data_IF_891314541134
#
_entry.id   IF_891314541134
#
_cell.length_a   1.000
_cell.length_b   1.000
_cell.length_c   1.000
_cell.angle_alpha   90.00
_cell.angle_beta   90.00
_cell.angle_gamma   90.00
#
_symmetry.space_group_name_H-M   'P 1'
#
loop_
_entity.id
_entity.type
_entity.pdbx_description
1 polymer ?
#
# COMPACT_ATOMS: atom_id res chain seq x y z
N UNK A 1 33.36 16.81 -5.19
CA UNK A 1 32.81 15.12 -5.36
C UNK A 1 32.12 14.89 -3.76
N UNK A 2 32.45 16.18 -2.43
CA UNK A 2 31.68 15.64 -1.11
C UNK A 2 29.78 15.74 -1.50
N UNK A 3 29.79 16.96 -2.16
CA UNK A 3 28.00 17.18 -2.08
C UNK A 3 27.68 16.42 -2.73
N UNK A 4 28.16 15.87 -4.16
CA UNK A 4 27.38 14.83 -5.04
C UNK A 4 26.84 13.58 -4.23
N UNK A 5 28.04 12.96 -3.74
CA UNK A 5 27.64 12.37 -2.73
C UNK A 5 26.81 12.25 -1.32
N UNK A 6 26.62 13.67 -0.66
CA UNK A 6 25.97 14.00 0.13
C UNK A 6 24.40 13.99 -0.33
N UNK A 7 24.40 14.57 -1.73
CA UNK A 7 22.67 14.60 -1.89
C UNK A 7 22.47 13.30 -2.20
N UNK A 8 23.18 12.26 -3.40
CA UNK A 8 22.46 10.83 -3.01
C UNK A 8 22.18 10.33 -1.38
N UNK A 9 23.00 10.63 -0.59
CA UNK A 9 22.93 9.98 0.48
C UNK A 9 21.24 10.46 1.09
N UNK A 10 21.15 11.71 0.67
CA UNK A 10 20.32 12.22 1.18
C UNK A 10 18.72 12.28 0.74
N UNK A 11 19.22 11.75 -0.72
CA UNK A 11 18.03 11.03 -1.55
C UNK A 11 17.63 9.74 -1.43
N UNK A 12 18.78 9.05 -0.91
CA UNK A 12 18.43 7.21 -0.32
C UNK A 12 17.97 7.35 1.00
N UNK A 13 18.10 8.24 1.76
CA UNK A 13 17.33 8.83 3.10
C UNK A 13 15.83 8.95 2.98
N UNK A 14 15.48 9.88 2.24
CA UNK A 14 14.06 10.88 1.91
C UNK A 14 13.38 9.85 1.50
N UNK A 15 14.04 8.35 0.39
CA UNK A 15 13.07 7.28 -0.06
C UNK A 15 12.31 6.64 1.20
N UNK A 16 13.49 5.65 2.18
CA UNK A 16 13.66 5.16 3.10
C UNK A 16 12.57 5.64 4.08
N UNK A 17 12.59 7.24 4.56
CA UNK A 17 11.51 7.20 5.08
C UNK A 17 10.54 7.52 4.71
N UNK A 18 10.32 8.35 3.04
CA UNK A 18 8.67 8.11 2.72
C UNK A 18 8.40 6.72 2.78
N UNK A 19 8.80 5.75 2.82
CA UNK A 19 8.30 4.28 2.81
C UNK A 19 8.08 3.60 4.06
N UNK A 20 8.56 4.33 5.28
CA UNK A 20 8.40 3.92 6.31
C UNK A 20 6.98 4.83 6.99
N UNK A 21 7.04 6.08 6.74
CA UNK A 21 5.69 6.63 6.80
C UNK A 21 4.71 5.94 5.96
N UNK A 22 4.54 5.82 5.10
CA UNK A 22 3.67 5.00 4.74
C UNK A 22 3.01 3.46 4.85
N UNK A 23 4.63 2.86 5.45
CA UNK A 23 4.13 1.16 6.30
C UNK A 23 3.75 1.37 7.58
N UNK A 24 3.84 2.22 8.15
CA UNK A 24 3.56 2.57 9.68
C UNK A 24 1.89 3.04 9.42
N UNK A 25 1.60 3.78 8.49
CA UNK A 25 0.06 4.09 8.14
C UNK A 25 -0.74 2.75 7.80
N UNK A 26 0.16 1.79 7.29
CA UNK A 26 -0.53 0.65 6.72
C UNK A 26 -0.05 -0.66 8.14
N UNK A 27 0.52 -0.44 8.65
CA UNK A 27 0.52 -1.10 10.53
C UNK A 27 -0.50 -0.91 11.22
N UNK A 28 -1.17 0.34 10.93
CA UNK A 28 -2.09 0.91 11.49
C UNK A 28 -3.21 0.13 11.52
N UNK A 29 -3.53 0.35 10.33
CA UNK A 29 -4.70 0.09 9.56
C UNK A 29 -5.10 -1.77 10.02
N UNK A 30 -3.99 -2.30 9.70
CA UNK A 30 -3.80 -3.91 10.03
C UNK A 30 -4.15 -4.27 11.62
N UNK A 31 -2.96 -4.21 12.51
CA UNK A 31 -3.21 -3.73 13.99
C UNK A 31 -4.07 -3.32 14.67
N UNK A 32 -5.14 -4.03 15.19
CA UNK A 32 -6.21 -3.35 16.14
C UNK A 32 -6.22 -4.06 17.55
N UNK A 33 -5.80 -2.87 18.60
CA UNK A 33 -5.48 -3.19 19.90
C UNK A 33 -6.97 -4.25 20.91
N UNK A 34 -8.18 -4.51 20.06
CA UNK A 34 -9.01 -5.14 20.46
C UNK A 34 -9.71 -6.34 20.46
N UNK A 35 -8.59 -7.07 19.78
CA UNK A 35 -8.44 -8.96 19.43
C UNK A 35 -9.96 -8.88 18.54
N UNK A 36 -9.89 -7.96 17.23
CA UNK A 36 -10.89 -7.76 16.57
C UNK A 36 -10.14 -8.03 14.89
N UNK A 37 -8.33 -8.73 14.96
CA UNK A 37 -8.09 -8.86 13.60
C UNK A 37 -8.80 -9.64 12.76
N UNK A 38 -8.37 -9.88 11.68
CA UNK A 38 -8.95 -10.44 10.69
C UNK A 38 -8.66 -12.10 10.98
N UNK A 39 -7.88 -12.80 11.28
CA UNK A 39 -7.51 -14.32 11.43
C UNK A 39 -8.18 -14.65 12.60
N UNK A 40 -8.80 -13.68 13.54
CA UNK A 40 -9.70 -13.57 14.95
C UNK A 40 -10.72 -13.95 14.46
N UNK A 41 -11.43 -13.43 13.30
CA UNK A 41 -12.39 -13.41 13.04
C UNK A 41 -13.18 -14.59 12.08
N UNK A 42 -11.66 -14.79 11.01
CA UNK A 42 -11.48 -16.40 10.74
C UNK A 42 -12.11 -17.42 11.46
N UNK A 43 -11.30 -17.35 12.76
CA UNK A 43 -11.42 -18.56 13.31
C UNK A 43 -12.66 -18.86 14.07
N UNK A 44 -13.33 -17.34 14.65
CA UNK A 44 -14.86 -17.30 15.09
C UNK A 44 -15.52 -17.87 14.24
N UNK A 45 -15.92 -17.79 12.74
CA UNK A 45 -16.48 -18.30 12.06
C UNK A 45 -16.63 -19.84 11.40
N UNK A 46 -15.01 -20.07 11.72
CA UNK A 46 -14.83 -21.97 11.29
C UNK A 46 -15.35 -22.57 12.95
N UNK A 47 -14.99 -21.83 14.20
CA UNK A 47 -15.31 -22.41 15.11
C UNK A 47 -17.26 -22.04 15.06
N UNK A 48 -17.68 -21.13 14.62
CA UNK A 48 -19.43 -21.33 14.10
C UNK A 48 -19.41 -22.45 13.74
N UNK A 49 -19.03 -22.53 12.49
CA UNK A 49 -19.38 -24.16 12.33
C UNK A 49 -19.04 -25.27 12.18
N UNK A 50 -18.10 -25.18 13.57
CA UNK A 50 -17.40 -26.43 14.27
C UNK A 50 -19.11 -26.66 15.61
N UNK A 51 -19.46 -25.61 15.94
CA UNK A 51 -20.53 -25.60 16.66
C UNK A 51 -22.00 -25.88 16.50
N UNK A 52 -22.35 -25.42 14.83
CA UNK A 52 -23.16 -25.63 14.29
C UNK A 52 -23.20 -27.51 13.49
N UNK A 53 -22.08 -27.82 13.60
CA UNK A 53 -21.97 -29.21 13.11
C UNK A 53 -22.33 -29.99 14.65
N UNK A 54 -22.36 -29.35 15.66
CA UNK A 54 -22.43 -30.20 16.86
C UNK A 54 -24.01 -30.09 17.19
N UNK A 55 -24.34 -28.96 16.86
CA UNK A 55 -25.65 -28.37 17.18
C UNK A 55 -26.63 -28.50 16.02
N UNK A 56 -26.66 -28.66 14.99
CA UNK A 56 -27.42 -28.28 13.89
C UNK A 56 -28.62 -27.87 13.95
N UNK A 57 -29.52 -28.18 14.85
CA UNK A 57 -30.84 -27.65 14.92
C UNK A 57 -31.28 -26.45 15.80
N UNK A 58 -29.97 -26.29 16.49
CA UNK A 58 -30.08 -25.26 17.12
C UNK A 58 -30.38 -23.80 16.58
N UNK A 59 -31.37 -23.16 16.47
CA UNK A 59 -31.47 -21.83 16.09
C UNK A 59 -31.12 -20.76 16.75
N UNK A 60 -30.30 -21.05 17.90
CA UNK A 60 -29.31 -20.47 18.65
C UNK A 60 -28.52 -19.66 18.04
N UNK A 61 -27.20 -21.14 17.76
CA UNK A 61 -25.96 -21.55 17.05
C UNK A 61 -26.45 -20.93 15.52
N UNK A 62 -27.00 -20.97 14.72
CA UNK A 62 -27.64 -20.66 13.49
C UNK A 62 -27.29 -19.19 13.38
N UNK A 63 -28.13 -18.40 14.17
CA UNK A 63 -27.94 -16.90 14.09
C UNK A 63 -26.46 -16.20 14.94
N UNK A 64 -26.08 -16.92 15.81
CA UNK A 64 -24.81 -16.65 16.27
C UNK A 64 -23.53 -16.56 14.98
N UNK A 65 -23.43 -17.55 14.34
CA UNK A 65 -22.65 -18.28 12.95
C UNK A 65 -23.05 -17.05 12.07
N UNK A 66 -24.23 -16.73 11.59
CA UNK A 66 -24.43 -15.87 10.57
C UNK A 66 -24.13 -14.28 11.46
N UNK A 67 -23.84 -13.76 12.64
CA UNK A 67 -23.45 -12.85 13.54
C UNK A 67 -21.96 -12.31 13.31
N UNK A 68 -21.27 -14.00 13.07
CA UNK A 68 -19.96 -13.80 13.38
C UNK A 68 -19.28 -13.93 11.55
N UNK A 69 -20.52 -14.08 10.81
CA UNK A 69 -19.82 -14.25 9.38
C UNK A 69 -20.70 -12.70 8.87
N UNK A 70 -21.47 -11.63 9.79
CA UNK A 70 -21.78 -10.53 9.28
C UNK A 70 -20.31 -9.35 9.47
N UNK A 71 -19.85 -9.99 11.26
CA UNK A 71 -18.72 -9.23 11.50
C UNK A 71 -17.56 -9.37 10.64
N UNK A 72 -17.32 -10.77 10.59
CA UNK A 72 -16.36 -11.05 9.56
C UNK A 72 -16.41 -10.34 8.01
N UNK A 73 -17.27 -10.38 7.31
CA UNK A 73 -17.66 -9.05 6.18
C UNK A 73 -17.60 -7.77 6.82
N UNK A 74 -17.70 -7.41 7.83
CA UNK A 74 -17.74 -5.91 7.80
C UNK A 74 -16.07 -5.92 8.07
N UNK A 75 -15.38 -6.41 8.65
CA UNK A 75 -13.98 -6.72 8.76
C UNK A 75 -13.31 -6.37 7.81
N UNK A 76 -13.22 -7.12 6.39
CA UNK A 76 -12.88 -7.27 5.45
C UNK A 76 -12.74 -5.57 4.47
N UNK A 77 -14.45 -5.84 4.99
CA UNK A 77 -14.53 -4.08 4.00
C UNK A 77 -14.01 -3.00 4.82
N UNK A 78 -13.74 -2.57 6.10
CA UNK A 78 -13.36 -1.98 7.21
C UNK A 78 -11.88 -2.04 6.68
N UNK A 79 -11.27 -2.87 6.54
CA UNK A 79 -9.62 -2.50 6.47
C UNK A 79 -9.21 -2.25 4.63
N UNK A 80 -10.25 -2.36 3.35
CA UNK A 80 -10.26 -2.45 2.32
C UNK A 80 -10.54 -0.68 2.01
N UNK A 81 -11.65 -0.48 3.09
CA UNK A 81 -11.55 1.10 2.84
C UNK A 81 -10.71 1.83 3.44
N UNK A 82 -9.85 1.29 4.63
CA UNK A 82 -8.78 2.42 5.57
C UNK A 82 -7.21 2.06 4.15
N UNK A 83 -7.40 0.88 3.45
CA UNK A 83 -6.34 0.70 2.50
C UNK A 83 -6.45 1.80 1.21
N UNK A 84 -7.76 1.85 1.04
CA UNK A 84 -7.93 2.81 0.18
C UNK A 84 -7.26 4.22 0.12
N UNK A 85 -7.94 4.43 1.95
CA UNK A 85 -7.41 6.04 1.88
C UNK A 85 -6.18 6.11 1.91
N UNK A 86 -5.55 5.27 2.43
CA UNK A 86 -3.91 5.08 2.03
C UNK A 86 -3.37 5.60 1.07
N UNK A 87 -4.25 4.62 0.40
CA UNK A 87 -3.67 5.04 -1.12
C UNK A 87 -4.25 6.25 -1.65
N UNK A 88 -4.80 6.62 -1.50
CA UNK A 88 -5.59 8.14 -1.79
C UNK A 88 -4.54 8.89 -1.40
N UNK A 89 -4.16 8.77 -0.20
CA UNK A 89 -3.25 9.75 0.99
C UNK A 89 -2.03 10.07 0.32
N UNK A 90 -1.64 9.07 0.01
CA UNK A 90 0.13 8.54 -0.67
C UNK A 90 -0.14 9.17 -2.26
N UNK A 91 -1.17 8.81 -3.15
CA UNK A 91 -1.04 9.80 -4.19
C UNK A 91 -1.39 11.18 -4.24
N UNK A 92 -2.11 11.61 -3.10
CA UNK A 92 -2.41 13.36 -3.05
C UNK A 92 -1.07 13.88 -2.48
N UNK A 93 -0.26 12.92 -2.02
CA UNK A 93 1.33 13.39 -1.33
C UNK A 93 2.17 13.35 -2.77
N UNK A 94 2.15 12.32 -3.45
CA UNK A 94 2.73 12.21 -4.33
C UNK A 94 2.46 13.96 -5.67
N UNK A 95 1.28 14.04 -6.14
CA UNK A 95 1.05 15.19 -6.49
C UNK A 95 1.70 16.65 -5.80
N UNK A 96 1.33 16.78 -4.31
CA UNK A 96 2.03 17.69 -3.89
C UNK A 96 3.58 17.57 -3.88
N UNK A 97 4.57 16.99 -3.78
CA UNK A 97 5.57 16.31 -4.47
C UNK A 97 6.10 16.84 -5.29
N UNK A 98 5.19 16.80 -6.47
CA UNK A 98 5.35 17.32 -7.90
C UNK A 98 5.44 18.42 -7.85
N UNK A 99 4.12 19.31 -7.32
CA UNK A 99 4.49 20.58 -7.41
C UNK A 99 5.38 21.76 -6.72
N UNK A 100 6.48 20.97 -5.61
CA UNK A 100 7.18 21.08 -4.82
C UNK A 100 8.46 21.53 -5.80
N UNK A 101 8.67 19.82 -6.81
CA UNK A 101 9.59 19.91 -7.37
C UNK A 101 9.19 20.68 -8.53
N UNK A 102 8.41 20.84 -9.44
CA UNK A 102 8.10 22.31 -10.66
C UNK A 102 8.43 23.62 -9.93
N UNK A 103 8.36 23.59 -8.65
CA UNK A 103 8.48 25.16 -8.01
C UNK A 103 10.08 25.12 -7.91
N UNK A 104 10.40 24.21 -7.54
CA UNK A 104 11.98 24.63 -7.17
C UNK A 104 12.86 24.49 -8.53
N UNK A 105 12.63 23.58 -9.39
CA UNK A 105 13.07 23.71 -10.71
C UNK A 105 13.12 25.18 -11.38
N UNK A 106 12.06 25.74 -11.33
CA UNK A 106 11.53 27.01 -11.46
C UNK A 106 12.40 28.36 -10.57
N UNK A 107 12.96 27.99 -9.18
CA UNK A 107 13.48 28.61 -8.86
C UNK A 107 15.30 28.83 -9.29
N UNK A 108 15.22 27.55 -9.75
CA UNK A 108 16.63 27.02 -9.64
C UNK A 108 16.84 27.64 -11.04
N UNK A 109 16.19 28.00 -12.51
CA UNK A 109 15.81 28.13 -13.46
C UNK A 109 16.49 30.20 -13.52
N UNK A 110 15.44 30.29 -12.30
CA UNK A 110 15.53 32.08 -12.32
C UNK A 110 17.26 32.55 -11.76
N UNK A 111 18.14 31.58 -10.78
CA UNK A 111 19.03 31.40 -10.00
C UNK A 111 20.08 31.40 -10.83
N UNK A 112 19.65 30.55 -11.99
CA UNK A 112 21.14 30.52 -13.25
C UNK A 112 21.41 31.16 -14.23
N UNK A 113 19.74 31.56 -14.25
CA UNK A 113 19.70 33.34 -15.02
C UNK A 113 20.75 34.83 -14.67
N UNK A 114 20.70 34.71 -13.26
CA UNK A 114 21.27 35.64 -12.51
C UNK A 114 23.16 35.19 -12.37
N UNK A 115 23.07 34.09 -12.60
CA UNK A 115 24.23 34.02 -11.78
C UNK A 115 25.22 33.66 -13.59
N UNK A 116 24.65 33.00 -14.71
CA UNK A 116 25.34 33.50 -15.94
C UNK A 116 25.22 35.01 -16.38
N UNK A 117 24.37 35.60 -16.01
CA UNK A 117 24.58 37.02 -16.36
C UNK A 117 26.16 37.65 -15.49
N UNK A 118 25.99 37.35 -14.24
CA UNK A 118 26.91 37.67 -13.65
C UNK A 118 28.31 37.19 -13.83
N UNK A 119 28.73 35.97 -14.51
CA UNK A 119 29.52 35.61 -14.87
C UNK A 119 30.24 36.07 -16.32
N UNK A 120 29.24 36.26 -17.06
CA UNK A 120 29.10 36.81 -18.49
C UNK A 120 29.62 38.36 -18.05
N UNK A 121 29.48 39.07 -16.85
CA UNK A 121 29.94 40.21 -16.74
C UNK A 121 31.34 40.46 -15.82
N UNK A 122 31.54 39.43 -15.72
CA UNK A 122 33.15 38.94 -14.62
C UNK A 122 32.38 39.72 -13.71
N UNK A 123 31.36 39.55 -12.96
CA UNK A 123 31.15 39.79 -11.27
C UNK A 123 30.03 39.06 -10.78
N UNK A 124 30.45 37.72 -10.17
CA UNK A 124 30.22 36.36 -9.98
C UNK A 124 29.49 36.89 -8.82
N UNK A 125 27.81 36.46 -9.16
CA UNK A 125 26.81 35.88 -7.82
C UNK A 125 26.87 35.22 -6.99
N UNK A 126 27.26 35.20 -5.62
CA UNK A 126 27.60 34.68 -4.97
C UNK A 126 26.38 34.16 -4.06
N UNK A 127 25.77 34.90 -3.86
CA UNK A 127 24.46 34.75 -3.14
C UNK A 127 23.48 34.05 -4.07
N UNK A 128 23.42 34.17 -5.21
CA UNK A 128 22.74 32.77 -6.42
C UNK A 128 23.36 31.90 -6.20
N UNK A 129 24.79 31.99 -6.01
CA UNK A 129 25.33 30.19 -6.38
C UNK A 129 24.70 29.78 -4.64
N UNK A 130 24.90 30.48 -3.61
CA UNK A 130 24.65 29.80 -2.80
C UNK A 130 23.19 29.24 -2.51
N UNK A 131 21.80 29.97 -2.75
CA UNK A 131 20.31 29.71 -2.85
C UNK A 131 20.34 28.97 -3.90
N UNK A 132 21.41 28.51 -4.82
CA UNK A 132 21.03 27.49 -5.70
C UNK A 132 21.52 25.94 -5.29
N UNK A 133 22.51 25.97 -3.87
CA UNK A 133 22.98 24.54 -3.71
C UNK A 133 22.04 23.94 -2.85
N UNK A 134 21.70 25.62 -2.04
CA UNK A 134 20.09 24.91 -0.92
C UNK A 134 18.49 24.51 -2.08
N UNK A 135 18.78 24.73 -3.00
CA UNK A 135 17.43 24.68 -4.22
C UNK A 135 17.73 23.05 -4.09
N UNK A 136 19.08 22.72 -4.71
CA UNK A 136 19.59 21.47 -5.41
C UNK A 136 19.55 20.35 -3.96
N UNK A 137 19.86 21.08 -2.62
CA UNK A 137 19.69 20.24 -1.76
C UNK A 137 18.08 20.01 -1.53
N UNK A 138 17.28 20.77 -1.35
CA UNK A 138 15.76 20.96 -1.06
C UNK A 138 15.60 19.64 -2.86
N UNK A 139 15.79 19.86 -3.24
CA UNK A 139 15.34 18.78 -4.78
C UNK A 139 15.96 17.63 -4.61
N UNK A 140 17.07 17.05 -3.86
CA UNK A 140 17.63 16.26 -3.39
C UNK A 140 16.75 15.23 -3.03
N UNK A 141 15.80 15.93 -1.58
CA UNK A 141 15.06 15.12 -0.49
C UNK A 141 13.60 14.93 -1.51
N UNK A 142 13.47 15.39 -2.54
CA UNK A 142 12.43 14.80 -2.90
C UNK A 142 12.57 14.27 -4.27
N UNK A 143 13.72 13.82 -4.99
CA UNK A 143 13.71 13.23 -6.25
C UNK A 143 14.96 12.74 -6.33
N UNK A 144 14.89 11.67 -7.15
CA UNK A 144 16.09 11.58 -7.81
C UNK A 144 16.36 12.17 -9.09
N UNK A 145 18.25 12.86 -9.19
CA UNK A 145 18.03 13.78 -10.22
C UNK A 145 19.69 13.81 -10.48
N UNK A 146 19.91 14.24 -11.54
CA UNK A 146 21.51 14.22 -12.03
C UNK A 146 21.76 15.54 -12.66
N UNK A 147 22.91 16.51 -12.05
CA UNK A 147 22.79 17.50 -12.29
C UNK A 147 24.23 17.62 -13.46
N UNK A 148 24.24 18.77 -13.86
CA UNK A 148 25.53 18.69 -14.72
C UNK A 148 26.02 20.25 -14.94
N UNK A 149 27.01 21.02 -14.54
CA UNK A 149 26.96 22.41 -14.86
C UNK A 149 27.69 22.63 -16.56
N UNK A 150 27.20 23.73 -16.72
CA UNK A 150 27.52 24.73 -18.16
C UNK A 150 28.86 25.40 -18.58
N UNK A 151 29.49 25.49 -19.04
CA UNK A 151 30.69 26.47 -19.32
C UNK A 151 30.20 27.66 -18.80
N UNK A 152 29.64 28.44 -18.74
CA UNK A 152 28.46 29.61 -18.05
C UNK A 152 28.26 29.94 -16.82
N UNK A 153 28.50 28.74 -16.19
CA UNK A 153 28.08 28.81 -14.52
C UNK A 153 26.76 27.83 -14.18
N UNK A 154 26.18 28.16 -14.96
CA UNK A 154 24.40 27.75 -15.18
C UNK A 154 24.59 25.86 -14.75
N UNK A 155 23.22 25.50 -13.92
CA UNK A 155 23.47 23.86 -13.87
C UNK A 155 21.73 23.41 -15.19
N UNK A 156 22.31 22.18 -15.43
CA UNK A 156 21.04 21.40 -15.96
C UNK A 156 21.09 20.54 -15.04
N UNK A 157 19.72 20.04 -15.27
CA UNK A 157 19.17 18.76 -14.71
C UNK A 157 18.72 17.83 -15.21
N UNK A 158 18.42 16.70 -15.05
CA UNK A 158 17.73 15.46 -15.69
C UNK A 158 17.19 14.85 -14.45
N UNK A 159 15.91 13.91 -14.94
CA UNK A 159 15.73 13.00 -13.98
C UNK A 159 14.78 12.00 -14.76
N UNK A 160 16.21 10.52 -14.48
CA UNK A 160 15.40 9.28 -15.42
C UNK A 160 16.14 9.40 -16.87
N UNK A 161 17.09 10.17 -16.78
CA UNK A 161 17.81 11.10 -18.22
C UNK A 161 17.10 11.79 -19.04
N UNK A 162 15.95 12.27 -18.46
CA UNK A 162 14.63 13.59 -19.06
C UNK A 162 15.16 14.69 -18.88
N UNK A 163 15.61 15.71 -19.85
CA UNK A 163 15.93 17.22 -19.27
C UNK A 163 15.08 17.95 -19.00
N UNK A 164 14.61 18.31 -17.48
CA UNK A 164 13.53 19.13 -16.69
C UNK A 164 14.09 19.86 -16.71
N UNK A 165 15.48 20.19 -16.59
CA UNK A 165 15.91 21.72 -16.32
C UNK A 165 17.19 22.26 -17.45
N UNK A 166 17.55 23.44 -18.30
CA UNK A 166 17.97 23.66 -19.14
C UNK A 166 18.46 25.12 -18.99
N UNK A 167 19.27 25.54 -20.33
CA UNK A 167 19.38 26.99 -20.54
C UNK A 167 18.29 27.70 -20.41
N UNK A 168 17.06 26.93 -21.99
CA UNK A 168 15.58 27.21 -22.34
C UNK A 168 15.01 27.97 -21.15
N UNK A 169 14.93 26.48 -20.13
CA UNK A 169 14.05 26.64 -19.06
C UNK A 169 14.00 25.67 -18.13
N UNK A 170 12.81 25.37 -17.06
CA UNK A 170 12.58 24.48 -16.46
C UNK A 170 11.33 23.97 -16.76
N UNK A 171 11.22 22.55 -17.45
CA UNK A 171 10.16 21.95 -17.45
C UNK A 171 8.97 21.91 -16.20
N UNK A 172 7.61 21.84 -16.82
CA UNK A 172 6.63 21.44 -15.88
C UNK A 172 6.80 19.66 -15.72
N UNK A 173 6.27 19.25 -14.96
CA UNK A 173 6.17 17.46 -14.59
C UNK A 173 4.87 17.70 -13.98
N UNK A 174 3.95 16.88 -15.13
CA UNK A 174 2.44 16.37 -14.72
C UNK A 174 2.00 14.66 -14.06
N UNK A 175 1.64 14.55 -13.22
CA UNK A 175 1.07 13.01 -13.05
C UNK A 175 -0.02 13.05 -14.19
N UNK A 176 0.49 11.65 -14.41
CA UNK A 176 -0.56 10.97 -14.93
C UNK A 176 -0.71 9.37 -14.30
N UNK A 177 -2.10 9.54 -13.91
CA UNK A 177 -2.69 8.67 -12.95
C UNK A 177 -3.95 7.61 -13.38
N UNK A 178 -3.45 6.22 -13.62
CA UNK A 178 -4.40 5.04 -13.77
C UNK A 178 -4.86 4.55 -12.56
N UNK A 179 -6.05 5.09 -11.80
CA UNK A 179 -6.54 4.59 -10.55
C UNK A 179 -7.05 3.13 -10.83
N UNK A 180 -7.37 2.68 -11.85
CA UNK A 180 -7.80 1.30 -12.20
C UNK A 180 -6.64 0.01 -11.76
N UNK A 181 -5.67 0.43 -13.05
CA UNK A 181 -4.30 -0.14 -12.79
C UNK A 181 -3.73 0.07 -11.76
N UNK A 182 -3.81 1.31 -11.12
CA UNK A 182 -2.99 1.47 -9.85
C UNK A 182 -1.18 2.32 -10.46
N UNK A 183 -1.74 2.46 -11.30
CA UNK A 183 -0.28 3.37 -12.23
C UNK A 183 -0.10 4.63 -12.07
N UNK A 184 0.99 5.14 -11.76
CA UNK A 184 0.93 6.48 -11.55
C UNK A 184 2.85 6.89 -12.29
N UNK A 185 2.26 7.77 -13.15
CA UNK A 185 3.51 8.44 -14.37
C UNK A 185 3.70 9.90 -14.21
N UNK A 186 4.88 10.08 -14.30
CA UNK A 186 5.24 11.96 -14.54
C UNK A 186 5.19 11.91 -15.96
N UNK A 187 4.29 12.87 -16.58
CA UNK A 187 5.11 13.75 -17.69
C UNK A 187 5.35 14.88 -17.68
N UNK A 188 6.36 14.98 -18.73
CA UNK A 188 7.28 16.04 -18.71
C UNK A 188 6.89 17.19 -20.13
N UNK A 189 6.87 18.34 -20.06
CA UNK A 189 6.32 19.08 -21.42
C UNK A 189 6.77 19.02 -22.54
N UNK A 190 8.11 18.28 -22.53
CA UNK A 190 8.56 17.46 -23.90
C UNK A 190 7.71 16.38 -24.38
N UNK A 191 6.58 16.01 -24.00
CA UNK A 191 6.17 14.65 -24.19
C UNK A 191 6.53 13.31 -23.62
N UNK A 192 7.64 12.95 -23.04
CA UNK A 192 8.52 12.14 -22.24
C UNK A 192 7.84 11.50 -21.25
N UNK A 193 7.69 10.32 -20.95
CA UNK A 193 7.39 9.80 -19.37
C UNK A 193 8.50 9.77 -18.93
N UNK A 194 8.00 10.02 -17.27
CA UNK A 194 9.69 9.80 -16.39
C UNK A 194 8.71 8.97 -15.38
N UNK A 195 9.58 7.78 -14.65
CA UNK A 195 8.92 6.89 -13.88
C UNK A 195 10.27 7.35 -12.48
N UNK A 196 10.21 8.16 -11.79
CA UNK A 196 10.94 8.50 -10.52
C UNK A 196 11.42 7.13 -9.53
N UNK A 197 12.61 6.47 -9.28
CA UNK A 197 13.10 5.58 -8.70
C UNK A 197 13.46 6.17 -6.87
N UNK A 198 13.20 7.44 -6.54
CA UNK A 198 14.54 7.83 -5.79
C UNK A 198 13.66 9.19 -5.16
N UNK A 199 14.16 9.24 -3.93
CA UNK A 199 13.86 10.64 -2.44
C UNK A 199 12.60 10.07 -2.37
N UNK A 200 11.88 11.09 -1.86
CA UNK A 200 9.96 11.19 -1.36
C UNK A 200 9.86 10.86 -2.11
N UNK A 201 9.74 11.72 -3.55
CA UNK A 201 8.60 11.37 -4.98
C UNK A 201 8.33 9.47 -5.15
N UNK A 202 9.54 8.64 -5.08
CA UNK A 202 10.24 6.86 -5.64
C UNK A 202 9.08 6.75 -4.53
N UNK A 203 9.53 6.76 -3.13
CA UNK A 203 8.81 5.84 -2.59
C UNK A 203 7.78 6.11 -2.32
N UNK A 204 7.12 7.11 -2.53
CA UNK A 204 5.25 7.85 -3.12
C UNK A 204 4.66 6.99 -3.91
N UNK A 205 5.03 6.57 -5.37
CA UNK A 205 5.03 6.09 -6.04
C UNK A 205 4.94 4.74 -5.97
N UNK A 206 5.99 4.26 -5.11
CA UNK A 206 6.22 2.64 -5.13
C UNK A 206 5.24 2.22 -4.34
N UNK A 207 5.05 2.77 -3.13
CA UNK A 207 3.94 2.44 -2.01
C UNK A 207 2.48 2.77 -2.74
N UNK A 208 2.38 3.37 -3.52
CA UNK A 208 1.19 3.82 -4.71
C UNK A 208 0.56 2.23 -5.12
N UNK A 209 2.02 2.47 -5.97
CA UNK A 209 1.87 1.37 -7.64
C UNK A 209 1.87 -0.32 -7.17
N UNK A 210 2.76 -0.44 -6.33
CA UNK A 210 3.11 -1.76 -5.65
C UNK A 210 2.94 -2.32 -4.59
N UNK A 211 3.21 -1.59 -3.27
CA UNK A 211 3.08 -1.71 -1.93
C UNK A 211 1.57 -2.32 -1.50
N UNK A 212 1.05 -0.88 -1.54
CA UNK A 212 -0.32 -0.73 -0.95
C UNK A 212 -1.38 -1.41 -1.67
N UNK A 213 -1.16 -2.09 -3.44
CA UNK A 213 -1.67 -2.15 -4.77
C UNK A 213 -2.06 -3.87 -3.90
N UNK A 214 -0.42 -4.28 -3.57
CA UNK A 214 -0.42 -6.07 -3.27
C UNK A 214 -1.26 -6.33 -2.25
N UNK A 215 -1.11 -5.36 -1.06
CA UNK A 215 -1.43 -6.15 0.05
C UNK A 215 -3.01 -5.47 -0.28
N UNK A 216 -3.85 -5.14 -0.92
CA UNK A 216 -5.09 -4.57 -1.25
C UNK A 216 -5.58 -5.71 -2.10
N UNK A 217 -4.85 -6.21 -3.03
CA UNK A 217 -4.97 -7.97 -3.68
C UNK A 217 -4.70 -8.76 -3.45
N UNK A 218 -3.68 -8.62 -2.42
CA UNK A 218 -3.84 -10.13 -1.04
C UNK A 218 -5.33 -10.19 -0.32
N UNK A 219 -5.77 -9.05 0.10
CA UNK A 219 -6.85 -9.45 0.98
C UNK A 219 -8.28 -9.40 0.29
N UNK A 220 -7.92 -9.14 -1.40
CA UNK A 220 -8.81 -9.69 -2.01
C UNK A 220 -9.01 -11.15 -2.60
N UNK A 221 -7.87 -11.36 -2.72
CA UNK A 221 -7.43 -13.38 -2.62
C UNK A 221 -8.17 -14.05 -1.47
N UNK A 222 -7.93 -13.50 -0.12
CA UNK A 222 -8.17 -13.99 1.19
C UNK A 222 -9.99 -13.96 0.71
N UNK A 223 -10.66 -12.84 0.83
CA UNK A 223 -11.81 -13.09 0.66
C UNK A 223 -12.83 -13.74 -0.50
N UNK A 224 -12.22 -13.49 -1.61
CA UNK A 224 -12.48 -14.08 -2.85
C UNK A 224 -12.43 -16.25 -2.45
N UNK A 225 -10.93 -16.56 -1.86
CA UNK A 225 -10.62 -17.89 -1.78
C UNK A 225 -11.72 -18.44 -0.65
N UNK A 226 -12.13 -17.36 0.37
CA UNK A 226 -13.17 -17.93 1.95
C UNK A 226 -14.50 -18.15 0.59
N UNK A 227 -14.82 -16.84 0.38
CA UNK A 227 -16.12 -16.91 -0.64
C UNK A 227 -16.32 -18.67 -1.67
N UNK A 228 -15.33 -18.67 -1.96
CA UNK A 228 -15.18 -19.83 -3.05
C UNK A 228 -15.28 -21.10 -2.21
N UNK A 229 -15.09 -21.49 -1.17
CA UNK A 229 -14.52 -22.81 -0.58
C UNK A 229 -15.29 -23.29 0.31
N UNK A 230 -16.39 -22.20 0.89
CA UNK A 230 -17.22 -22.11 1.64
C UNK A 230 -18.38 -22.50 1.35
N UNK A 231 -18.53 -21.24 0.20
CA UNK A 231 -19.54 -21.40 -1.04
C UNK A 231 -19.82 -22.75 -1.64
N UNK A 232 -18.83 -23.81 -2.18
CA UNK A 232 -18.35 -24.29 -2.75
C UNK A 232 -18.90 -26.19 -1.68
N UNK A 233 -18.56 -25.86 -0.47
CA UNK A 233 -19.04 -27.15 0.31
C UNK A 233 -20.52 -26.69 0.64
N UNK A 234 -20.76 -25.59 1.33
CA UNK A 234 -22.32 -25.13 1.45
C UNK A 234 -23.43 -25.64 0.47
N UNK A 235 -23.30 -25.66 -0.94
CA UNK A 235 -24.06 -25.78 -1.98
C UNK A 235 -24.47 -27.17 -2.06
N UNK A 236 -23.42 -28.14 -1.58
CA UNK A 236 -24.10 -29.66 -1.07
C UNK A 236 -24.89 -30.28 -0.08
N UNK A 237 -25.19 -29.30 0.89
CA UNK A 237 -26.21 -29.96 1.70
C UNK A 237 -27.64 -29.16 1.65
N UNK A 238 -28.32 -29.23 2.87
CA UNK A 238 -29.34 -28.87 2.64
C UNK A 238 -29.75 -28.06 3.93
N UNK A 239 -30.93 -26.97 4.06
CA UNK A 239 -31.19 -26.32 5.19
C UNK A 239 -32.09 -27.14 6.18
N UNK A 240 -32.67 -26.75 7.17
CA UNK A 240 -33.83 -27.46 8.14
C UNK A 240 -34.92 -28.04 7.84
N UNK A 241 -35.62 -26.77 6.64
CA UNK A 241 -36.43 -27.27 6.43
C UNK A 241 -37.24 -27.12 4.71
N UNK A 242 -35.34 -27.51 3.92
CA UNK A 242 -35.57 -27.44 2.29
C UNK A 242 -34.33 -28.20 2.21
N UNK A 243 -34.54 -28.45 0.91
CA UNK A 243 -33.07 -28.64 -0.12
C UNK A 243 -32.37 -27.67 -1.03
N UNK A 244 -32.81 -26.98 -0.99
CA UNK A 244 -32.96 -25.96 -1.87
C UNK A 244 -31.21 -25.39 -1.69
N UNK A 245 -30.61 -25.42 -2.37
CA UNK A 245 -28.53 -25.29 -2.85
C UNK A 245 -28.45 -23.75 -2.55
N UNK A 246 -27.91 -23.62 -1.87
CA UNK A 246 -27.70 -22.22 -1.26
C UNK A 246 -26.10 -22.02 -1.25
N UNK A 247 -26.05 -20.71 -1.43
CA UNK A 247 -24.27 -20.28 -1.27
C UNK A 247 -24.69 -19.48 0.42
N UNK A 248 -23.48 -19.69 1.31
CA UNK A 248 -23.05 -19.49 1.99
C UNK A 248 -22.99 -17.33 1.49
N UNK A 249 -22.35 -17.38 1.11
CA UNK A 249 -21.66 -16.12 0.75
C UNK A 249 -22.42 -15.38 -0.60
N UNK A 250 -22.97 -14.59 -0.73
CA UNK A 250 -23.13 -13.72 -1.98
C UNK A 250 -22.33 -13.86 -3.02
N UNK A 251 -21.86 -14.90 -4.43
CA UNK A 251 -21.50 -14.74 -5.54
C UNK A 251 -21.29 -13.52 -5.81
N UNK A 252 -22.36 -12.39 -5.85
CA UNK A 252 -22.65 -11.02 -6.63
C UNK A 252 -20.61 -10.39 -5.94
N UNK A 253 -20.62 -10.62 -5.06
CA UNK A 253 -19.52 -10.37 -3.99
C UNK A 253 -18.70 -10.94 -3.25
N UNK A 254 -17.49 -11.03 -4.04
CA UNK A 254 -16.04 -11.78 -3.45
C UNK A 254 -14.77 -11.54 -3.31
N UNK A 255 -14.91 -9.97 -3.29
CA UNK A 255 -13.71 -9.54 -2.84
C UNK A 255 -13.66 -8.60 -1.70
N UNK A 256 -12.48 -8.16 -0.95
CA UNK A 256 -12.77 -7.28 0.43
C UNK A 256 -13.99 -6.36 0.58
N UNK A 257 -14.37 -5.82 -0.48
CA UNK A 257 -15.08 -4.42 -0.76
C UNK A 257 -16.60 -5.02 -0.54
N UNK A 258 -16.39 -5.86 -1.43
CA UNK A 258 -18.06 -6.13 -1.57
C UNK A 258 -18.92 -8.00 -1.03
N UNK A 259 -17.38 -8.35 -0.16
CA UNK A 259 -17.91 -9.32 0.35
C UNK A 259 -19.25 -9.24 1.04
N UNK A 260 -20.27 -10.34 1.18
CA UNK A 260 -21.56 -10.31 1.86
C UNK A 260 -22.04 -11.65 2.21
N UNK A 261 -22.96 -12.00 3.14
CA UNK A 261 -23.64 -12.54 3.65
C UNK A 261 -24.54 -12.94 2.84
N UNK A 262 -25.59 -14.19 2.15
CA UNK A 262 -26.43 -14.17 1.19
C UNK A 262 -27.55 -14.02 1.98
N UNK A 263 -28.24 -13.17 1.24
CA UNK A 263 -29.32 -12.34 2.23
C UNK A 263 -30.46 -13.51 2.30
N UNK A 264 -30.91 -14.51 1.69
CA UNK A 264 -31.29 -15.83 1.98
C UNK A 264 -31.39 -16.29 3.20
N UNK A 265 -30.11 -15.57 3.93
CA UNK A 265 -29.71 -16.80 5.09
C UNK A 265 -30.25 -15.62 6.55
N UNK A 266 -29.84 -14.56 5.88
CA UNK A 266 -29.97 -13.56 7.05
C UNK A 266 -31.56 -13.47 7.13
N UNK A 267 -32.35 -13.77 6.20
CA UNK A 267 -33.87 -13.25 6.45
C UNK A 267 -34.21 -15.02 7.20
N UNK A 268 -33.69 -16.01 6.89
CA UNK A 268 -33.96 -17.48 7.95
C UNK A 268 -32.61 -17.88 8.14
N UNK A 269 -32.48 -18.33 9.11
CA UNK A 269 -30.85 -19.24 9.48
C UNK A 269 -30.92 -20.59 9.55
N UNK A 270 -32.69 -20.58 9.41
CA UNK A 270 -32.98 -22.10 8.89
C UNK A 270 -32.66 -22.91 7.73
N UNK A 271 -32.27 -21.68 6.67
CA UNK A 271 -31.81 -21.92 5.55
C UNK A 271 -30.27 -22.41 5.58
N UNK A 272 -29.72 -22.04 6.52
CA UNK A 272 -27.86 -22.65 6.74
C UNK A 272 -27.80 -24.03 6.18
N UNK A 273 -27.24 -24.59 5.54
CA UNK A 273 -26.91 -25.70 4.87
C UNK A 273 -26.06 -26.69 5.58
N UNK A 274 -26.39 -27.18 7.10
CA UNK A 274 -25.58 -27.87 8.05
C UNK A 274 -25.62 -29.56 7.41
N UNK A 275 -26.55 -30.03 6.94
CA UNK A 275 -27.06 -31.38 6.73
C UNK A 275 -26.42 -32.07 5.68
N UNK A 276 -26.08 -33.36 5.16
CA UNK A 276 -25.69 -33.84 4.01
C UNK A 276 -27.07 -34.61 3.46
N UNK A 277 -27.84 -34.83 4.19
CA UNK A 277 -29.04 -35.34 4.16
C UNK A 277 -30.59 -34.36 4.09
N UNK A 278 -31.91 -34.11 2.91
CA UNK A 278 -32.43 -33.51 3.26
C UNK A 278 -33.58 -33.94 4.40
N UNK A 279 -33.86 -33.26 5.52
CA UNK A 279 -34.98 -33.50 6.27
C UNK A 279 -33.89 -33.99 7.54
N UNK A 280 -32.91 -34.31 7.07
CA UNK A 280 -31.87 -34.83 8.80
C UNK A 280 -31.23 -33.71 9.66
N UNK A 281 -32.89 -33.01 9.91
CA UNK A 281 -32.24 -32.10 11.04
C UNK A 281 -30.98 -32.07 12.35
N UNK A 282 -30.61 -33.41 12.79
CA UNK A 282 -29.63 -33.88 13.53
C UNK A 282 -28.47 -33.77 12.88
N UNK A 283 -28.32 -33.82 11.01
CA UNK A 283 -26.77 -34.24 10.74
C UNK A 283 -26.51 -32.26 10.57
N UNK A 284 -24.44 -32.85 11.24
CA UNK A 284 -23.82 -31.65 10.87
C UNK A 284 -22.89 -31.74 9.83
N UNK A 285 -22.93 -32.81 8.85
CA UNK A 285 -21.82 -33.27 8.60
C UNK A 285 -21.24 -32.27 7.47
N UNK A 286 -22.10 -31.51 6.71
CA UNK A 286 -21.30 -30.17 5.78
C UNK A 286 -21.30 -28.93 6.59
N UNK A 287 -21.70 -28.46 7.89
CA UNK A 287 -21.29 -27.46 8.63
C UNK A 287 -19.99 -28.16 9.53
N UNK A 288 -19.63 -29.73 9.49
CA UNK A 288 -18.28 -30.24 10.13
C UNK A 288 -17.06 -29.72 9.03
N UNK A 289 -17.59 -30.00 7.52
CA UNK A 289 -16.60 -30.28 6.65
C UNK A 289 -16.58 -28.62 6.11
N UNK A 290 -17.03 -27.64 6.62
CA UNK A 290 -16.88 -26.27 6.62
C UNK A 290 -15.74 -25.77 7.20
N UNK A 291 -16.26 -26.39 9.04
CA UNK A 291 -14.94 -26.14 9.87
C UNK A 291 -13.45 -26.53 9.35
N UNK A 292 -13.62 -27.70 8.69
CA UNK A 292 -12.53 -28.71 8.59
C UNK A 292 -11.75 -27.72 7.64
N UNK A 293 -11.80 -26.11 6.69
CA UNK A 293 -11.26 -25.64 6.58
C UNK A 293 -10.18 -24.83 7.36
N UNK A 294 -10.03 -25.21 8.29
CA UNK A 294 -8.99 -24.25 9.27
C UNK A 294 -8.11 -25.24 9.23
N UNK A 295 -8.01 -26.34 8.81
CA UNK A 295 -6.68 -27.45 8.57
C UNK A 295 -6.57 -27.12 7.45
N UNK A 296 -6.94 -26.89 6.17
CA UNK A 296 -6.67 -26.83 4.56
C UNK A 296 -5.98 -25.82 4.61
N UNK A 297 -5.15 -25.90 3.16
CA UNK A 297 -4.43 -25.00 2.82
C UNK A 297 -5.15 -24.57 1.33
N UNK A 298 -6.17 -23.52 1.70
CA UNK A 298 -6.36 -22.70 0.38
C UNK A 298 -6.23 -21.61 -0.23
N UNK A 299 -5.29 -21.10 0.45
CA UNK A 299 -5.22 -19.74 -0.35
C UNK A 299 -3.45 -19.51 -0.56
N UNK A 300 -3.22 -19.51 -1.23
CA UNK A 300 -1.54 -19.58 -1.55
C UNK A 300 -1.12 -20.70 -0.94
N UNK A 301 -1.71 -21.72 -1.04
CA UNK A 301 -0.93 -22.97 0.02
C UNK A 301 -0.90 -23.00 1.54
N UNK A 302 -1.23 -21.68 1.80
CA UNK A 302 -1.73 -21.59 3.52
C UNK A 302 -3.06 -22.02 3.94
N UNK A 303 -2.98 -22.00 4.74
CA UNK A 303 -4.52 -22.05 5.97
C UNK A 303 -5.21 -20.41 5.48
N UNK A 304 -6.21 -20.13 5.75
CA UNK A 304 -6.75 -18.88 6.03
C UNK A 304 -6.11 -17.74 6.83
N UNK A 305 -6.21 -18.89 8.17
CA UNK A 305 -5.52 -17.81 10.13
C UNK A 305 -4.09 -17.71 9.01
N UNK A 306 -3.23 -18.39 8.58
CA UNK A 306 -1.64 -18.59 8.21
C UNK A 306 -1.58 -17.47 7.48
N UNK A 307 -2.55 -16.92 6.38
CA UNK A 307 -2.38 -16.12 5.14
C UNK A 307 -2.86 -15.00 6.32
N UNK A 308 -3.90 -14.64 6.79
CA UNK A 308 -4.21 -13.51 7.06
C UNK A 308 -3.36 -12.61 8.44
N UNK A 309 -2.32 -13.44 9.19
CA UNK A 309 -1.27 -13.43 10.22
C UNK A 309 -0.73 -12.98 9.03
N UNK A 310 0.09 -13.26 8.41
CA UNK A 310 1.03 -12.95 6.89
C UNK A 310 0.76 -11.36 6.85
N UNK A 311 -0.23 -11.56 5.81
CA UNK A 311 -1.06 -9.91 5.75
C UNK A 311 -1.33 -8.90 6.75
N UNK A 312 -1.88 -9.27 8.28
CA UNK A 312 -1.42 -8.33 9.07
C UNK A 312 0.00 -8.07 9.58
N UNK A 313 1.09 -8.96 9.88
CA UNK A 313 2.30 -8.64 10.04
C UNK A 313 3.59 -7.89 9.02
N UNK A 314 2.81 -8.23 7.57
CA UNK A 314 4.16 -7.80 6.97
C UNK A 314 4.19 -6.20 7.03
N UNK A 315 3.41 -5.31 6.98
CA UNK A 315 3.41 -4.03 7.07
C UNK A 315 4.46 -3.48 8.54
N UNK A 316 4.03 -4.18 9.74
CA UNK A 316 4.98 -3.71 10.52
C UNK A 316 6.59 -4.78 10.51
N UNK A 317 7.20 -5.60 9.79
CA UNK A 317 7.95 -6.34 9.58
C UNK A 317 8.74 -5.51 8.36
N UNK A 318 8.18 -4.99 7.55
CA UNK A 318 8.81 -4.07 6.82
C UNK A 318 9.31 -2.52 7.09
N UNK A 319 8.32 -2.06 7.95
CA UNK A 319 8.83 -0.65 8.62
C UNK A 319 9.56 -1.12 9.59
N UNK A 320 10.08 -2.45 10.37
CA UNK A 320 10.71 -2.51 11.34
C UNK A 320 12.20 -2.37 10.35
N UNK A 321 12.27 -3.16 9.02
CA UNK A 321 13.33 -3.26 8.00
C UNK A 321 14.02 -2.08 7.35
N UNK A 322 13.08 -1.42 7.26
CA UNK A 322 13.30 -0.21 7.01
C UNK A 322 13.93 0.85 7.78
N UNK A 323 13.37 0.72 9.27
CA UNK A 323 14.18 1.87 10.23
C UNK A 323 15.29 1.27 10.94
N UNK A 324 15.70 -0.14 10.59
CA UNK A 324 17.24 -0.27 10.40
C UNK A 324 17.69 0.38 9.36
N UNK A 325 17.03 0.46 8.47
CA UNK A 325 18.15 0.89 7.01
C UNK A 325 17.90 2.90 7.45
N UNK A 326 17.69 2.80 7.78
CA UNK A 326 17.19 4.54 7.87
C UNK A 326 18.11 4.87 9.13
N UNK A 327 18.54 4.20 10.40
CA UNK A 327 19.74 4.00 10.83
C UNK A 327 20.94 4.02 10.51
N UNK A 328 21.26 3.29 9.60
CA UNK A 328 22.21 2.52 9.31
C UNK A 328 22.87 4.38 8.04
N UNK A 329 21.69 4.59 7.68
CA UNK A 329 22.11 5.68 6.38
C UNK A 329 22.19 6.84 7.13
N UNK A 330 21.39 7.48 8.05
CA UNK A 330 22.19 8.41 9.33
C UNK A 330 23.45 8.38 9.44
N UNK A 331 23.65 7.11 9.98
CA UNK A 331 24.96 7.00 10.51
C UNK A 331 26.23 7.33 9.38
N UNK A 332 25.87 6.94 8.17
CA UNK A 332 26.97 7.15 6.90
C UNK A 332 26.78 9.07 6.89
N UNK A 333 25.64 9.54 6.70
CA UNK A 333 25.43 10.56 6.41
C UNK A 333 26.17 11.43 7.64
N UNK A 334 25.91 11.23 8.73
CA UNK A 334 26.67 11.85 10.13
C UNK A 334 28.46 11.93 9.63
N UNK A 335 29.07 10.58 9.36
CA UNK A 335 30.09 10.36 8.80
C UNK A 335 30.49 11.18 8.13
N UNK A 336 29.88 11.66 6.75
CA UNK A 336 29.79 12.60 5.84
C UNK A 336 30.33 13.86 6.26
N UNK A 337 29.25 14.34 6.93
CA UNK A 337 29.22 15.93 7.35
C UNK A 337 30.92 16.02 8.33
N UNK A 338 31.12 15.14 9.66
CA UNK A 338 32.22 15.00 10.18
C UNK A 338 33.02 15.61 9.49
N UNK A 339 33.45 14.62 7.78
CA UNK A 339 34.59 14.42 7.18
C UNK A 339 34.40 16.12 6.59
N UNK A 340 33.68 16.19 6.15
CA UNK A 340 33.69 17.51 5.52
C UNK A 340 34.11 19.14 6.44
N UNK A 341 33.26 18.94 7.63
CA UNK A 341 34.11 19.75 8.51
C UNK A 341 35.39 19.91 9.14
N UNK A 342 36.02 18.11 8.93
CA UNK A 342 37.48 18.54 9.37
C UNK A 342 38.29 19.02 8.00
N UNK A 343 37.70 18.46 6.56
CA UNK A 343 39.11 19.38 5.58
C UNK A 343 38.26 20.53 5.07
N UNK A 344 37.06 21.56 5.90
CA UNK A 344 37.22 22.72 5.69
C UNK A 344 37.79 23.34 6.71
N UNK A 345 38.02 23.16 8.29
CA UNK A 345 39.15 23.60 8.94
C UNK A 345 40.46 23.46 9.00
#
# INVERSE_FOLDING_TARGET
>A
MNDVLMNQKQQDMSYLQGKANVFEQLEAVMVTDSGNDLDLNISRLLDGFSELSSNPQDVSVRNSLLSNAQQLTEKFKDIDRNLERVSELTQDSAVKTIDNINGILKEIHSLNQSIEQGEGARQPDNASLDKRVAKLDELSQLVDFESQMNDNGGVQIRIEGVSVLNSKGAQTLKPEIDQINKQFLLRAESGKTIDPSGGKLGAELEMYTDKISGISDQLNELASSMVQEINNIHRTGSGLNDDTSRNFFDPSGTDAASIKVNAALLLDADNIAASSGVGEAGNGDVAAQIAELRNEKTVDGRKFSDFAIGLISEPGSELSGLRSRIDAREAEINMLKTQQEREAG
#
